data_IF_563635836201
#
_entry.id   IF_563635836201
#
_cell.length_a   1.000
_cell.length_b   1.000
_cell.length_c   1.000
_cell.angle_alpha   90.00
_cell.angle_beta   90.00
_cell.angle_gamma   90.00
#
_symmetry.space_group_name_H-M   'P 1'
#
loop_
_entity.id
_entity.type
_entity.pdbx_description
1 polymer ?
#
# COMPACT_ATOMS: atom_id res chain seq x y z
N UNK A 1 -19.30 1.04 38.63
CA UNK A 1 -18.97 1.31 37.03
C UNK A 1 -17.93 1.21 36.18
N UNK A 2 -16.62 0.70 36.81
CA UNK A 2 -15.64 0.15 36.03
C UNK A 2 -15.88 -1.13 34.43
N UNK A 3 -16.92 -1.94 35.53
CA UNK A 3 -17.05 -2.90 34.67
C UNK A 3 -18.31 -2.53 33.60
N UNK A 4 -19.37 -1.40 33.33
CA UNK A 4 -19.88 -1.00 32.37
C UNK A 4 -18.43 -0.12 31.24
N UNK A 5 -18.27 0.66 31.53
CA UNK A 5 -16.59 1.03 30.47
C UNK A 5 -16.14 0.10 30.16
N UNK A 6 -15.52 -0.99 31.08
CA UNK A 6 -15.06 -1.85 29.88
C UNK A 6 -15.97 -2.62 29.14
N UNK A 7 -17.07 -3.57 29.61
CA UNK A 7 -17.95 -3.57 28.37
C UNK A 7 -18.03 -2.81 27.29
N UNK A 8 -18.32 -1.85 27.53
CA UNK A 8 -18.71 -0.58 26.28
C UNK A 8 -17.12 -0.65 25.25
N UNK A 9 -16.11 -0.57 26.14
CA UNK A 9 -14.93 -0.52 25.18
C UNK A 9 -14.43 -1.71 24.84
N UNK A 10 -14.78 -3.24 25.02
CA UNK A 10 -14.70 -4.07 24.81
C UNK A 10 -15.59 -4.26 23.10
N UNK A 11 -16.62 -3.46 23.60
CA UNK A 11 -18.09 -3.68 22.69
C UNK A 11 -17.75 -2.50 21.57
N UNK A 12 -16.95 -1.87 21.49
CA UNK A 12 -16.35 -0.69 20.68
C UNK A 12 -14.99 -1.24 19.19
N UNK A 13 -14.42 -2.52 19.35
CA UNK A 13 -14.26 -3.46 18.80
C UNK A 13 -14.74 -3.37 17.26
N UNK A 14 -16.14 -3.89 17.72
CA UNK A 14 -17.00 -4.43 16.57
C UNK A 14 -17.73 -3.14 15.72
N UNK A 15 -17.17 -1.61 15.96
CA UNK A 15 -17.41 -0.59 14.91
C UNK A 15 -16.27 -0.50 13.79
N UNK A 16 -15.22 -1.62 14.34
CA UNK A 16 -14.17 -1.75 13.34
C UNK A 16 -14.50 -2.85 12.18
N UNK A 17 -15.30 -3.53 12.02
CA UNK A 17 -16.00 -4.91 11.25
C UNK A 17 -16.58 -3.70 9.95
N UNK A 18 -17.46 -3.38 10.02
CA UNK A 18 -18.25 -2.81 9.26
C UNK A 18 -16.97 -1.92 8.63
N UNK A 19 -16.03 -1.30 8.75
CA UNK A 19 -14.97 -0.85 7.80
C UNK A 19 -14.14 -0.99 7.27
N UNK A 20 -14.07 -2.77 7.52
CA UNK A 20 -13.37 -3.78 7.18
C UNK A 20 -13.79 -4.60 5.76
N UNK A 21 -15.63 -4.62 6.16
CA UNK A 21 -16.24 -4.61 5.17
C UNK A 21 -16.77 -3.33 3.98
N UNK A 22 -16.83 -2.74 4.53
CA UNK A 22 -16.51 -0.93 3.30
C UNK A 22 -15.47 -1.38 2.67
N UNK A 23 -14.00 -1.72 3.14
CA UNK A 23 -12.83 -2.25 2.08
C UNK A 23 -12.32 -3.25 1.61
N UNK A 24 -13.31 -3.96 1.70
CA UNK A 24 -13.34 -5.61 0.94
C UNK A 24 -14.51 -4.74 -0.34
N UNK A 25 -15.51 -3.67 0.00
CA UNK A 25 -16.20 -3.45 -1.52
C UNK A 25 -15.06 -2.52 -1.90
N UNK A 26 -14.33 -2.10 -1.63
CA UNK A 26 -13.30 -1.22 -2.49
C UNK A 26 -12.12 -1.96 -3.01
N UNK A 27 -11.94 -2.95 -2.42
CA UNK A 27 -11.45 -4.04 -3.60
C UNK A 27 -12.51 -4.57 -4.88
N UNK A 28 -13.66 -5.13 -4.18
CA UNK A 28 -14.55 -5.11 -5.28
C UNK A 28 -14.24 -4.37 -6.88
N UNK A 29 -13.86 -2.69 -6.16
CA UNK A 29 -14.25 -1.62 -7.33
C UNK A 29 -12.68 -1.40 -7.97
N UNK A 30 -11.88 -1.71 -6.80
CA UNK A 30 -10.75 -1.73 -7.52
C UNK A 30 -10.30 -3.22 -8.56
N UNK A 31 -10.83 -4.25 -8.61
CA UNK A 31 -10.93 -5.40 -9.06
C UNK A 31 -11.88 -4.67 -10.60
N UNK A 32 -12.98 -4.71 -10.42
CA UNK A 32 -13.59 -3.91 -11.58
C UNK A 32 -12.94 -2.94 -12.37
N UNK A 33 -12.26 -1.94 -11.93
CA UNK A 33 -11.48 -0.35 -12.16
C UNK A 33 -10.08 -1.80 -13.62
N UNK A 34 -9.94 -2.73 -12.38
CA UNK A 34 -8.21 -3.17 -13.38
C UNK A 34 -8.87 -3.78 -14.39
N UNK A 35 -10.08 -4.81 -14.50
CA UNK A 35 -10.50 -5.37 -15.16
C UNK A 35 -10.98 -4.44 -16.83
N UNK A 36 -11.32 -3.10 -16.41
CA UNK A 36 -12.08 -2.23 -17.54
C UNK A 36 -10.38 -1.38 -17.96
N UNK A 37 -9.65 -1.67 -17.02
CA UNK A 37 -8.13 -0.95 -17.82
C UNK A 37 -8.00 -1.63 -18.96
N UNK A 38 -7.39 -2.71 -18.03
CA UNK A 38 -7.19 -4.16 -18.86
C UNK A 38 -7.59 -4.43 -20.40
N UNK A 39 -9.06 -4.36 -19.90
CA UNK A 39 -10.03 -4.36 -21.24
C UNK A 39 -9.48 -3.26 -22.61
N UNK A 40 -9.75 -2.07 -21.90
CA UNK A 40 -9.37 -0.66 -22.75
C UNK A 40 -8.08 -0.51 -23.27
N UNK A 41 -6.79 -0.92 -22.71
CA UNK A 41 -5.19 -1.45 -22.50
C UNK A 41 -5.25 -2.66 -23.79
N UNK A 42 -5.95 -3.72 -23.65
CA UNK A 42 -6.07 -4.77 -24.75
C UNK A 42 -6.17 -4.33 -26.20
N UNK A 43 -7.56 -3.50 -26.18
CA UNK A 43 -7.87 -3.06 -27.19
C UNK A 43 -6.65 -2.01 -28.29
N UNK A 44 -6.10 -1.92 -28.10
CA UNK A 44 -4.68 -0.63 -27.94
C UNK A 44 -3.66 -1.30 -28.83
N UNK A 45 -3.59 -2.52 -28.95
CA UNK A 45 -2.75 -3.54 -28.91
C UNK A 45 -2.52 -3.37 -30.57
N UNK A 46 -3.48 -3.15 -31.74
CA UNK A 46 -3.31 -3.56 -32.65
C UNK A 46 -2.28 -2.01 -33.12
N UNK A 47 -2.12 -1.13 -32.68
CA UNK A 47 -1.31 0.29 -32.78
C UNK A 47 -0.79 1.12 -31.68
N UNK A 48 -0.05 -0.03 -30.57
CA UNK A 48 0.31 -0.08 -29.70
C UNK A 48 1.98 0.62 -29.72
N UNK A 49 2.35 2.08 -29.46
CA UNK A 49 4.09 2.21 -30.02
C UNK A 49 4.49 1.69 -28.11
N UNK A 50 5.38 1.95 -28.27
CA UNK A 50 6.48 0.91 -26.41
C UNK A 50 6.22 1.86 -25.30
N UNK A 51 5.69 3.08 -25.67
CA UNK A 51 5.62 4.11 -24.43
C UNK A 51 4.05 4.09 -24.13
N UNK A 52 3.15 3.59 -24.77
CA UNK A 52 1.72 2.89 -24.74
C UNK A 52 1.34 1.93 -23.99
N UNK A 53 2.44 0.93 -24.33
CA UNK A 53 2.48 -0.44 -23.70
C UNK A 53 2.81 -0.31 -22.26
N UNK A 54 4.02 0.54 -22.11
CA UNK A 54 5.09 0.68 -20.60
C UNK A 54 3.70 1.22 -19.46
N UNK A 55 3.11 2.79 -20.21
CA UNK A 55 1.97 2.94 -19.35
C UNK A 55 1.04 2.30 -19.08
N UNK A 56 0.69 1.42 -19.90
CA UNK A 56 -0.79 0.76 -19.38
C UNK A 56 -0.19 -0.37 -18.64
N UNK A 57 0.91 -0.87 -18.49
CA UNK A 57 1.35 -1.84 -17.77
C UNK A 57 1.95 -0.89 -16.42
N UNK A 58 1.79 -0.09 -15.94
CA UNK A 58 2.37 0.65 -14.71
C UNK A 58 0.83 0.97 -13.94
N UNK A 59 -0.14 1.53 -15.41
CA UNK A 59 -1.68 1.66 -14.92
C UNK A 59 -2.30 0.72 -14.14
N UNK A 60 -1.86 -0.79 -14.45
CA UNK A 60 -2.30 -2.17 -14.03
C UNK A 60 -1.41 -2.28 -12.64
N UNK A 61 -0.66 -2.41 -12.89
CA UNK A 61 0.51 -2.37 -11.27
C UNK A 61 0.00 -1.49 -10.36
N UNK A 62 -0.22 -0.48 -10.83
CA UNK A 62 -0.62 0.68 -9.38
C UNK A 62 -1.76 0.28 -9.08
N UNK A 63 -3.00 0.02 -9.84
CA UNK A 63 -4.28 -0.65 -9.32
C UNK A 63 -3.96 -1.82 -8.29
N UNK A 64 -3.16 -3.02 -8.69
CA UNK A 64 -2.92 -4.23 -8.04
C UNK A 64 -1.61 -3.57 -6.88
N UNK A 65 -1.39 -2.68 -6.86
CA UNK A 65 -0.05 -2.18 -5.59
C UNK A 65 -1.20 -2.14 -4.58
N UNK A 66 -2.38 -0.81 -5.06
CA UNK A 66 -3.25 -0.36 -4.62
C UNK A 66 -4.47 -1.80 -3.46
N UNK A 67 -4.54 -2.23 -4.54
CA UNK A 67 -5.51 -3.94 -3.98
C UNK A 67 -4.92 -4.45 -2.81
N UNK A 68 -3.22 -4.50 -3.18
CA UNK A 68 -2.85 -5.35 -2.41
C UNK A 68 -2.51 -4.87 -0.71
N UNK A 69 -2.32 -3.13 -1.06
CA UNK A 69 -1.95 -2.70 0.47
C UNK A 69 -3.25 -2.47 1.44
N UNK A 70 -4.46 -2.52 0.62
CA UNK A 70 -6.00 -2.82 1.07
C UNK A 70 -6.09 -4.39 1.19
N UNK A 71 -5.79 -5.15 1.36
CA UNK A 71 -5.58 -6.45 1.68
C UNK A 71 -4.88 -7.05 2.74
N UNK A 72 -4.01 -6.18 2.88
CA UNK A 72 -3.17 -6.21 4.29
C UNK A 72 -3.36 -5.22 5.13
N UNK A 73 -4.29 -4.38 4.55
CA UNK A 73 -4.89 -3.44 5.96
C UNK A 73 -5.92 -4.33 6.67
N UNK A 74 -7.11 -4.81 5.40
CA UNK A 74 -7.87 -5.81 6.06
C UNK A 74 -7.32 -6.70 7.38
N UNK A 75 -6.25 -7.68 6.48
CA UNK A 75 -5.73 -8.84 7.44
C UNK A 75 -5.42 -8.60 8.57
N UNK A 76 -4.23 -7.40 8.63
CA UNK A 76 -3.55 -6.87 9.65
C UNK A 76 -4.68 -6.22 10.88
N UNK A 77 -6.11 -5.46 10.00
CA UNK A 77 -6.63 -4.41 11.35
C UNK A 77 -7.42 -5.39 11.95
N UNK A 78 -7.75 -6.73 11.19
CA UNK A 78 -9.20 -7.31 11.67
C UNK A 78 -8.88 -8.65 12.49
N UNK A 79 -7.36 -8.84 12.69
CA UNK A 79 -6.91 -9.84 13.12
C UNK A 79 -6.57 -9.37 14.69
N UNK A 80 -6.01 -7.77 14.70
CA UNK A 80 -5.79 -7.04 15.64
C UNK A 80 -6.62 -6.42 16.05
N UNK A 81 -7.66 -6.04 16.19
CA UNK A 81 -9.03 -5.37 16.65
C UNK A 81 -10.52 -5.87 16.61
N UNK A 82 -10.58 -7.00 15.93
CA UNK A 82 -11.78 -7.84 15.58
C UNK A 82 -11.73 -8.88 16.62
N UNK A 83 -10.67 -9.78 15.24
CA UNK A 83 -10.61 -11.49 15.84
C UNK A 83 -9.56 -11.93 15.43
N UNK A 84 -8.64 -12.95 16.01
CA UNK A 84 -7.83 -13.60 15.57
C UNK A 84 -8.49 -14.29 14.51
N UNK A 85 -8.41 -14.87 13.26
CA UNK A 85 -8.64 -15.55 12.44
C UNK A 85 -8.12 -17.34 13.05
N UNK A 86 -9.11 -17.76 13.01
CA UNK A 86 -8.21 -19.29 13.98
C UNK A 86 -8.29 -20.25 12.78
N UNK A 87 -7.26 -20.03 11.54
CA UNK A 87 -7.28 -21.10 10.84
C UNK A 87 -5.94 -21.81 10.83
N UNK A 88 -6.00 -22.57 12.28
CA UNK A 88 -5.35 -23.55 12.66
C UNK A 88 -4.46 -24.70 12.05
N UNK A 89 -5.19 -24.98 10.88
CA UNK A 89 -4.94 -25.94 10.11
C UNK A 89 -5.15 -25.91 8.51
N UNK A 90 -4.86 -24.70 7.99
CA UNK A 90 -4.69 -24.89 6.76
C UNK A 90 -3.22 -24.31 6.42
N UNK A 91 -2.86 -25.18 5.26
CA UNK A 91 -1.44 -25.16 4.13
C UNK A 91 -1.55 -24.30 3.19
N UNK A 92 -2.06 -23.22 3.37
CA UNK A 92 -2.22 -21.95 2.49
C UNK A 92 -2.23 -20.43 3.36
N UNK A 93 -1.75 -20.60 4.78
CA UNK A 93 -1.48 -19.90 5.24
C UNK A 93 0.08 -19.06 4.86
N UNK A 94 0.20 -17.93 3.71
CA UNK A 94 1.10 -17.19 3.49
C UNK A 94 2.17 -16.49 4.44
N UNK A 95 3.51 -16.88 3.86
CA UNK A 95 4.62 -16.87 5.24
C UNK A 95 4.48 -15.59 5.41
N UNK A 96 4.23 -14.35 5.03
CA UNK A 96 4.00 -12.74 5.36
C UNK A 96 3.50 -12.90 6.60
N UNK A 97 2.11 -13.93 6.80
CA UNK A 97 1.20 -13.20 7.94
C UNK A 97 1.82 -13.76 9.23
N UNK A 98 3.15 -14.65 9.88
CA UNK A 98 3.86 -14.79 11.65
C UNK A 98 4.02 -13.43 11.58
N UNK A 99 5.00 -12.59 10.79
CA UNK A 99 6.04 -11.18 11.14
C UNK A 99 5.49 -9.74 10.29
N UNK A 100 4.27 -9.39 10.36
CA UNK A 100 3.72 -8.01 10.04
C UNK A 100 4.37 -7.27 10.70
N UNK A 101 5.06 -6.81 11.05
CA UNK A 101 5.76 -6.03 11.63
C UNK A 101 5.29 -4.30 11.08
N UNK A 102 4.58 -3.22 12.17
CA UNK A 102 4.16 -2.25 11.88
C UNK A 102 4.86 -1.07 11.20
N UNK A 103 6.35 -1.42 11.79
CA UNK A 103 7.53 -0.76 10.69
C UNK A 103 7.81 -1.48 9.54
N UNK A 104 7.78 -2.64 8.97
CA UNK A 104 7.86 -3.78 7.83
C UNK A 104 6.46 -2.52 6.65
N UNK A 105 5.56 -2.80 7.30
CA UNK A 105 4.38 -2.33 6.43
C UNK A 105 4.44 -0.25 6.32
N UNK A 106 4.94 -0.06 7.16
CA UNK A 106 4.99 1.34 6.94
C UNK A 106 6.04 1.62 5.92
N UNK A 107 7.18 1.30 5.51
CA UNK A 107 8.53 1.23 4.69
C UNK A 107 8.23 -0.02 3.24
N UNK A 108 7.27 -0.39 3.21
CA UNK A 108 6.77 -1.13 1.98
C UNK A 108 6.00 -0.09 1.18
N UNK A 109 5.06 0.50 1.82
CA UNK A 109 3.87 1.22 2.12
C UNK A 109 4.76 2.83 1.09
N UNK A 110 5.15 3.55 1.80
CA UNK A 110 6.41 4.27 1.22
C UNK A 110 6.93 4.30 0.27
N UNK A 111 7.80 3.35 0.08
CA UNK A 111 8.53 2.76 -0.52
C UNK A 111 7.77 2.38 -2.29
N UNK A 112 6.09 2.22 -2.02
CA UNK A 112 5.34 2.16 -2.92
C UNK A 112 4.76 2.99 -3.78
N UNK A 113 4.42 4.34 -2.83
CA UNK A 113 4.28 5.71 -3.05
C UNK A 113 5.61 6.29 -3.94
N UNK A 114 6.65 6.23 -3.46
CA UNK A 114 7.69 6.76 -3.83
C UNK A 114 7.83 6.12 -5.19
N UNK A 115 7.83 4.54 -5.60
CA UNK A 115 7.86 3.61 -6.77
C UNK A 115 6.81 4.33 -8.18
N UNK A 116 5.59 4.40 -7.60
CA UNK A 116 4.78 4.91 -8.26
C UNK A 116 4.16 6.52 -8.75
N UNK A 117 4.94 7.39 -8.31
CA UNK A 117 5.31 8.91 -8.26
C UNK A 117 6.27 9.01 -8.94
N UNK A 118 7.70 8.12 -8.90
CA UNK A 118 8.85 8.42 -10.16
C UNK A 118 8.35 7.53 -11.39
N UNK A 119 7.63 6.90 -11.39
CA UNK A 119 6.88 6.01 -12.97
C UNK A 119 5.92 7.09 -13.53
N UNK A 120 5.12 8.20 -12.64
CA UNK A 120 4.36 9.21 -13.24
C UNK A 120 5.17 10.00 -13.62
N UNK A 121 6.36 10.33 -13.17
CA UNK A 121 7.54 11.74 -13.38
C UNK A 121 7.91 11.00 -14.98
N UNK A 122 8.53 9.72 -15.24
CA UNK A 122 8.54 9.45 -16.12
C UNK A 122 7.79 9.69 -17.49
N UNK A 123 6.41 9.10 -17.30
CA UNK A 123 5.59 9.24 -18.28
C UNK A 123 5.58 10.86 -18.57
N UNK A 124 5.73 11.89 -17.83
CA UNK A 124 5.29 13.12 -17.60
C UNK A 124 6.46 13.88 -18.67
N UNK A 125 7.90 12.89 -18.35
CA UNK A 125 8.40 13.03 -19.13
C UNK A 125 9.04 12.64 -20.23
N UNK A 126 8.03 11.32 -20.85
CA UNK A 126 8.24 10.87 -22.30
C UNK A 126 6.88 12.28 -23.32
N UNK A 127 5.95 12.66 -22.50
CA UNK A 127 5.34 13.66 -23.27
C UNK A 127 5.27 14.93 -22.35
N UNK A 128 6.72 15.18 -22.59
CA UNK A 128 6.97 16.63 -21.91
C UNK A 128 6.40 18.11 -22.58
N UNK A 129 6.16 18.11 -23.61
CA UNK A 129 5.78 19.21 -24.67
C UNK A 129 4.00 19.64 -24.00
N UNK A 130 3.70 18.51 -23.66
CA UNK A 130 2.18 18.44 -23.37
C UNK A 130 2.04 19.08 -21.80
N UNK A 131 3.05 19.09 -21.26
CA UNK A 131 2.89 19.75 -19.61
C UNK A 131 3.43 21.18 -19.38
N UNK A 132 2.98 22.42 -18.31
CA UNK A 132 3.61 23.50 -18.66
C UNK A 132 5.00 23.11 -17.71
N UNK A 133 6.01 23.91 -17.93
CA UNK A 133 7.19 23.81 -16.81
C UNK A 133 7.06 23.71 -15.68
N UNK A 134 6.12 24.82 -15.38
CA UNK A 134 5.52 25.31 -13.87
C UNK A 134 5.43 23.50 -13.12
N UNK A 135 4.62 23.16 -13.80
CA UNK A 135 3.62 22.02 -13.01
C UNK A 135 4.76 20.45 -13.38
N UNK A 136 5.44 20.49 -14.45
CA UNK A 136 6.85 19.56 -14.45
C UNK A 136 7.50 19.92 -12.90
N UNK A 137 7.97 21.11 -13.05
CA UNK A 137 8.96 21.32 -11.71
C UNK A 137 7.98 21.10 -10.37
N UNK A 138 7.12 21.33 -10.20
CA UNK A 138 5.92 20.59 -8.87
C UNK A 138 5.88 19.68 -8.36
N UNK A 139 5.48 18.99 -9.57
CA UNK A 139 5.94 17.13 -9.89
C UNK A 139 7.13 16.32 -9.31
N UNK A 140 8.27 17.08 -10.06
CA UNK A 140 9.60 17.18 -9.44
C UNK A 140 9.78 17.09 -7.78
N UNK A 141 9.36 17.74 -6.98
CA UNK A 141 9.10 18.76 -6.30
C UNK A 141 8.67 17.77 -5.33
N UNK A 142 7.63 17.67 -5.62
CA UNK A 142 6.88 16.24 -4.41
C UNK A 142 7.12 15.52 -4.50
N UNK A 143 7.70 14.54 -5.78
CA UNK A 143 8.57 13.60 -5.67
C UNK A 143 9.52 13.62 -4.83
N UNK A 144 10.58 14.22 -5.14
CA UNK A 144 11.45 14.31 -4.08
C UNK A 144 11.04 14.72 -2.41
N UNK A 145 10.34 15.16 -2.20
CA UNK A 145 9.01 14.87 -1.03
C UNK A 145 9.55 14.00 -0.30
N UNK A 146 8.47 13.25 -1.47
CA UNK A 146 8.03 11.46 -0.94
C UNK A 146 9.52 10.89 -0.70
N UNK A 147 10.49 10.97 -1.81
CA UNK A 147 12.08 10.00 -2.00
C UNK A 147 12.42 10.49 -0.14
N UNK A 148 12.85 11.90 0.47
CA UNK A 148 13.05 12.05 1.52
C UNK A 148 12.56 11.53 2.82
N UNK A 149 11.39 11.73 2.64
CA UNK A 149 10.44 11.34 3.66
C UNK A 149 10.74 9.81 3.89
N UNK A 150 10.30 8.72 2.88
CA UNK A 150 10.76 7.61 2.55
C UNK A 150 12.19 7.13 3.15
N UNK A 151 13.38 7.74 2.94
CA UNK A 151 14.65 7.77 3.51
C UNK A 151 14.65 8.18 5.10
N UNK A 152 14.52 9.09 5.26
CA UNK A 152 13.90 9.17 7.00
C UNK A 152 13.09 8.35 7.69
N UNK A 153 12.17 7.54 6.88
CA UNK A 153 11.26 6.65 7.58
C UNK A 153 12.18 5.37 8.13
N UNK A 154 13.14 5.01 6.65
CA UNK A 154 13.94 4.40 6.58
C UNK A 154 14.95 3.91 7.91
N UNK A 155 15.55 5.45 7.72
CA UNK A 155 16.77 5.65 9.01
C UNK A 155 16.04 5.95 10.18
N UNK A 156 14.89 5.72 10.60
CA UNK A 156 14.39 6.13 12.11
C UNK A 156 14.27 4.25 12.50
N UNK A 157 13.55 3.90 11.28
CA UNK A 157 13.29 2.65 11.31
C UNK A 157 14.66 1.56 11.54
N UNK A 158 15.85 1.63 11.04
CA UNK A 158 17.29 1.22 11.12
C UNK A 158 17.96 1.84 12.64
N UNK A 159 17.54 2.75 12.87
CA UNK A 159 18.11 3.21 14.50
C UNK A 159 17.75 2.79 15.24
N UNK A 160 15.70 2.48 15.48
CA UNK A 160 15.47 1.84 16.44
C UNK A 160 15.31 0.14 16.59
N UNK A 161 15.98 -0.25 15.43
CA UNK A 161 15.88 -1.62 15.42
C UNK A 161 17.99 -2.47 15.66
N UNK A 162 18.72 -0.79 15.30
CA UNK A 162 19.74 -1.17 16.09
C UNK A 162 20.12 -1.05 17.09
N UNK A 163 19.13 0.02 18.01
CA UNK A 163 19.16 0.18 19.25
C UNK A 163 18.52 -1.05 20.23
N UNK A 164 17.82 -2.07 19.25
CA UNK A 164 16.75 -3.11 20.07
C UNK A 164 18.47 -4.02 19.79
N UNK A 165 18.73 -4.04 18.84
CA UNK A 165 19.99 -5.90 18.77
C UNK A 165 21.36 -5.45 19.69
N UNK A 166 21.68 -4.24 19.93
CA UNK A 166 22.41 -3.87 21.12
C UNK A 166 22.34 -4.04 22.71
N UNK A 167 21.10 -3.82 22.74
CA UNK A 167 20.28 -4.03 24.26
C UNK A 167 19.98 -5.58 24.20
N UNK A 168 20.15 -6.38 23.52
CA UNK A 168 19.78 -7.71 23.55
C UNK A 168 21.46 -8.59 23.77
N UNK A 169 22.61 -7.93 22.44
CA UNK A 169 24.10 -8.31 22.71
C UNK A 169 24.08 -7.98 24.23
N UNK A 170 23.97 -7.43 25.40
CA UNK A 170 24.69 -7.15 26.50
C UNK A 170 23.74 -7.31 27.48
N UNK A 171 22.70 -8.54 27.18
CA UNK A 171 21.87 -9.47 28.31
C UNK A 171 22.85 -10.51 28.09
#
# INVERSE_FOLDING_TARGET
MERAIERVLFASRWLMAPMYLGLVGTLVILLWAFVLELYHFALQIPQMEVDIAVMGALSLIDLSLAANLILIVIFSGYENFVSRMDTHDHEDRPDWQSEVDFSTLKLKLVASIVAISGIHLLKVFMDIDKYPPEKITWMVVIHLVFVISGVLLALMDWIANHAKSMKKAAK
#
